data_IF_436624697517
#
_entry.id   IF_436624697517
#
_cell.length_a   1.000
_cell.length_b   1.000
_cell.length_c   1.000
_cell.angle_alpha   90.00
_cell.angle_beta   90.00
_cell.angle_gamma   90.00
#
_symmetry.space_group_name_H-M   'P 1'
#
loop_
_entity.id
_entity.type
_entity.pdbx_description
1 polymer ?
#
# COMPACT_ATOMS: atom_id res chain seq x y z
N UNK A 1 8.47 28.71 6.53
CA UNK A 1 8.07 27.61 6.73
C UNK A 1 8.35 26.57 6.34
N UNK A 2 9.59 25.59 5.43
CA UNK A 2 9.66 24.48 4.85
C UNK A 2 8.39 23.25 5.44
N UNK A 3 7.41 23.34 5.20
CA UNK A 3 6.42 22.05 5.53
C UNK A 3 7.46 20.40 5.47
N UNK A 4 8.08 19.47 6.12
CA UNK A 4 8.66 18.45 5.86
C UNK A 4 7.26 17.46 5.07
N UNK A 5 8.05 16.91 3.74
CA UNK A 5 7.09 15.97 3.24
C UNK A 5 7.29 14.18 3.88
N UNK A 6 6.90 13.51 4.25
CA UNK A 6 6.41 12.78 5.04
C UNK A 6 6.13 11.37 4.17
N UNK A 7 6.97 10.42 3.95
CA UNK A 7 6.24 8.83 3.46
C UNK A 7 6.40 7.70 4.60
N UNK A 8 5.89 7.13 4.97
CA UNK A 8 5.68 6.22 5.55
C UNK A 8 5.33 4.84 4.95
N UNK A 9 6.43 3.66 5.41
CA UNK A 9 5.99 2.92 4.60
C UNK A 9 6.55 1.29 4.94
N UNK A 10 5.90 0.03 4.98
CA UNK A 10 6.62 -1.15 5.43
C UNK A 10 5.07 -2.06 5.73
N UNK A 11 5.49 -3.44 6.30
CA UNK A 11 4.59 -3.88 6.91
C UNK A 11 3.78 -3.75 8.17
N UNK A 12 2.56 -3.21 8.16
CA UNK A 12 1.96 -2.74 9.38
C UNK A 12 1.36 -4.10 10.00
N UNK A 13 1.41 -5.15 9.18
CA UNK A 13 0.82 -6.53 9.93
C UNK A 13 -0.66 -5.93 10.28
N UNK A 14 -1.32 -5.48 9.48
CA UNK A 14 -2.97 -5.06 9.81
C UNK A 14 -3.55 -4.25 8.58
N UNK A 15 -4.81 -4.86 8.42
CA UNK A 15 -4.84 -3.94 7.49
C UNK A 15 -6.45 -2.88 7.84
N UNK A 16 -6.48 -1.87 7.17
CA UNK A 16 -7.19 -0.93 7.22
C UNK A 16 -8.65 -1.01 7.03
N UNK A 17 -9.64 -1.22 8.05
CA UNK A 17 -9.35 -0.30 9.39
C UNK A 17 -8.72 -0.99 10.44
N UNK A 18 -8.66 0.03 11.40
CA UNK A 18 -7.76 -0.96 12.46
C UNK A 18 -7.16 0.24 13.96
N UNK A 19 -7.41 -0.27 14.46
CA UNK A 19 -6.68 0.95 16.03
C UNK A 19 -5.80 1.75 15.93
N UNK A 20 -4.79 0.70 14.86
CA UNK A 20 -3.46 1.54 14.77
C UNK A 20 -3.60 2.90 13.29
N UNK A 21 -4.30 2.38 12.68
CA UNK A 21 -4.85 3.70 11.38
C UNK A 21 -5.17 5.00 12.19
N UNK A 22 -6.71 4.20 13.06
CA UNK A 22 -8.03 5.31 13.41
C UNK A 22 -7.85 5.74 14.62
N UNK A 23 -7.02 5.11 15.52
CA UNK A 23 -6.58 5.53 17.00
C UNK A 23 -5.15 6.21 17.26
N UNK A 24 -4.10 5.68 16.70
CA UNK A 24 -2.88 6.21 16.70
C UNK A 24 -1.96 6.92 15.17
N UNK A 25 -2.62 6.55 14.35
CA UNK A 25 -2.12 7.21 13.18
C UNK A 25 -2.87 8.22 13.09
N UNK A 26 -4.17 8.33 13.23
CA UNK A 26 -5.20 9.30 12.61
C UNK A 26 -5.28 9.68 10.85
N UNK A 27 -4.93 8.84 10.59
CA UNK A 27 -5.27 8.57 8.61
C UNK A 27 -6.11 8.83 7.91
N UNK A 28 -6.28 9.69 7.27
CA UNK A 28 -7.71 9.85 6.20
C UNK A 28 -7.64 8.99 5.26
N UNK A 29 -8.71 9.29 4.54
CA UNK A 29 -8.37 8.49 3.25
C UNK A 29 -8.66 9.87 1.82
N UNK A 30 -7.85 9.25 1.33
CA UNK A 30 -7.78 10.92 0.10
C UNK A 30 -9.13 11.03 0.12
N UNK A 31 -10.02 10.71 -0.13
CA UNK A 31 -11.30 10.75 -1.27
C UNK A 31 -12.35 11.38 0.21
N UNK A 32 -12.18 11.44 1.05
CA UNK A 32 -12.56 11.46 2.30
C UNK A 32 -12.30 12.91 3.04
N UNK A 33 -11.24 13.51 2.39
CA UNK A 33 -10.50 14.80 2.80
C UNK A 33 -11.42 16.17 2.05
N UNK A 34 -11.91 17.16 2.52
CA UNK A 34 -12.67 18.00 1.66
C UNK A 34 -10.94 19.06 1.00
N UNK A 35 -11.57 19.46 -0.02
CA UNK A 35 -10.17 20.30 -0.33
C UNK A 35 -9.52 21.32 0.59
N UNK A 36 -10.20 21.74 1.97
CA UNK A 36 -9.36 22.21 2.33
C UNK A 36 -8.40 21.88 3.43
N UNK A 37 -7.30 21.49 3.20
CA UNK A 37 -6.19 21.41 3.98
C UNK A 37 -5.58 22.17 4.88
N UNK A 38 -6.39 22.73 5.44
CA UNK A 38 -5.68 23.40 6.60
C UNK A 38 -4.59 22.47 7.82
N UNK A 39 -4.55 21.56 7.52
CA UNK A 39 -4.08 20.77 8.25
C UNK A 39 -2.58 20.17 7.27
N UNK A 40 -1.52 20.80 7.51
CA UNK A 40 -0.08 20.24 6.91
C UNK A 40 0.16 18.77 7.46
N UNK A 41 -0.02 18.71 8.67
CA UNK A 41 0.39 17.57 9.68
C UNK A 41 -0.71 16.08 8.94
N UNK A 42 -1.78 16.40 8.44
CA UNK A 42 -2.60 15.80 8.02
C UNK A 42 -2.11 14.40 7.59
N UNK A 43 -2.04 12.76 7.82
CA UNK A 43 -1.38 11.58 6.98
C UNK A 43 -2.49 11.37 6.55
N UNK A 44 -2.43 9.96 5.23
CA UNK A 44 -3.36 10.05 4.22
C UNK A 44 -2.81 8.52 4.44
N UNK A 45 -3.78 7.40 4.20
CA UNK A 45 -3.62 5.94 3.80
C UNK A 45 -3.87 5.71 2.16
N UNK A 46 -2.75 5.49 1.54
CA UNK A 46 -2.61 5.66 0.12
C UNK A 46 -3.41 3.97 -0.27
N UNK A 47 -3.01 3.12 0.59
CA UNK A 47 -2.79 1.36 -0.35
C UNK A 47 -4.61 0.76 0.48
N UNK A 48 -5.62 1.91 0.76
CA UNK A 48 -6.87 1.23 1.15
C UNK A 48 -7.53 0.67 0.25
N UNK A 49 -8.09 -0.74 0.14
CA UNK A 49 -8.65 -1.57 -0.63
C UNK A 49 -7.95 -1.91 -2.41
N UNK A 50 -6.99 -1.72 -2.65
CA UNK A 50 -5.85 -1.79 -3.43
C UNK A 50 -6.23 -3.11 -4.08
N UNK A 51 -6.76 -3.38 -5.19
CA UNK A 51 -6.56 -4.18 -6.56
C UNK A 51 -5.82 -4.50 -7.78
N UNK A 52 -4.93 -5.46 -7.48
CA UNK A 52 -4.29 -5.95 -8.58
C UNK A 52 -4.91 -6.70 -10.18
N UNK A 53 -4.43 -6.89 -10.86
CA UNK A 53 -4.54 -8.13 -11.90
C UNK A 53 -4.77 -9.20 -11.30
N UNK A 54 -5.89 -10.15 -12.20
CA UNK A 54 -7.02 -11.51 -11.77
C UNK A 54 -6.90 -10.81 -10.28
N UNK A 55 -7.11 -11.81 -9.34
CA UNK A 55 -7.62 -12.39 -8.33
C UNK A 55 -6.62 -11.34 -7.15
N UNK A 56 -5.87 -10.62 -7.58
CA UNK A 56 -4.96 -9.93 -6.56
C UNK A 56 -5.42 -8.86 -6.01
N UNK A 57 -5.94 -8.89 -4.73
CA UNK A 57 -6.87 -8.00 -3.76
C UNK A 57 -6.03 -7.43 -2.30
N UNK A 58 -4.36 -7.57 -2.33
CA UNK A 58 -3.35 -7.25 -1.14
C UNK A 58 -2.11 -7.59 -1.49
N UNK A 59 -1.46 -7.60 -0.50
CA UNK A 59 -0.17 -7.95 -0.48
C UNK A 59 0.29 -9.18 0.20
N UNK A 60 -0.38 -10.04 0.72
CA UNK A 60 -0.17 -11.50 1.99
C UNK A 60 -1.59 -11.85 1.14
N UNK A 61 -1.76 -13.23 1.09
CA UNK A 61 -2.63 -14.14 0.95
C UNK A 61 -2.02 -15.43 1.86
N UNK A 62 -2.92 -15.52 2.72
CA UNK A 62 -2.92 -16.93 3.93
C UNK A 62 -4.60 -17.30 3.78
N UNK A 63 -4.54 -18.81 3.71
CA UNK A 63 -5.88 -19.68 3.37
C UNK A 63 -6.84 -18.98 2.25
N UNK A 64 -6.56 -18.87 1.19
CA UNK A 64 -7.01 -18.62 0.53
C UNK A 64 -7.52 -17.18 0.13
N UNK A 65 -7.54 -16.36 1.02
CA UNK A 65 -7.78 -14.62 1.55
C UNK A 65 -6.87 -13.68 1.27
N UNK A 66 -6.99 -13.07 0.86
CA UNK A 66 -5.80 -11.47 0.25
C UNK A 66 -6.13 -10.64 2.03
N UNK A 67 -4.99 -10.03 2.43
CA UNK A 67 -5.03 -8.69 3.05
C UNK A 67 -3.67 -7.95 2.89
N UNK A 68 -4.16 -6.47 2.91
CA UNK A 68 -3.43 -5.53 2.76
C UNK A 68 -2.50 -4.99 3.95
N UNK A 69 -1.50 -5.61 4.04
CA UNK A 69 -0.48 -5.59 5.30
C UNK A 69 0.23 -4.96 5.02
N UNK A 70 0.98 -4.56 3.59
CA UNK A 70 1.94 -3.37 3.46
C UNK A 70 1.28 -2.06 3.07
N UNK A 71 2.07 -1.06 3.65
CA UNK A 71 1.15 0.31 3.22
C UNK A 71 2.11 1.89 3.05
N UNK A 72 1.52 2.25 2.48
CA UNK A 72 1.90 3.42 2.13
C UNK A 72 1.28 4.82 2.84
N UNK A 73 1.54 5.62 3.56
CA UNK A 73 0.97 6.66 4.75
C UNK A 73 1.57 7.95 4.09
N UNK A 74 1.13 9.18 3.62
CA UNK A 74 1.69 10.10 3.25
C UNK A 74 1.20 11.73 3.67
N UNK A 75 2.12 12.57 3.86
CA UNK A 75 1.13 13.67 4.47
C UNK A 75 0.61 14.75 3.55
N UNK A 76 -0.55 15.48 4.15
CA UNK A 76 -0.81 16.58 2.80
C UNK A 76 0.35 17.55 2.14
N UNK A 77 1.31 17.68 2.49
CA UNK A 77 2.14 18.24 1.25
C UNK A 77 2.49 17.36 0.29
N UNK A 78 2.63 16.45 0.34
CA UNK A 78 3.03 15.30 -0.61
C UNK A 78 1.66 15.46 -1.46
N UNK A 79 0.38 14.87 -0.84
CA UNK A 79 -0.59 14.46 -2.24
C UNK A 79 -1.03 15.65 -1.87
N UNK A 80 -1.21 17.16 -1.68
CA UNK A 80 -1.97 18.33 -2.26
C UNK A 80 -0.89 19.06 -2.27
N UNK A 81 0.13 19.02 -3.09
CA UNK A 81 1.24 20.04 -3.82
C UNK A 81 0.76 21.35 -4.52
N UNK A 82 0.65 22.61 -3.98
CA UNK A 82 0.51 23.55 -5.19
C UNK A 82 1.18 24.35 -5.93
N UNK A 83 2.36 24.25 -5.59
CA UNK A 83 3.38 24.60 -6.74
C UNK A 83 3.65 23.33 -7.85
N UNK A 84 3.77 23.76 -8.59
CA UNK A 84 4.19 22.91 -10.13
C UNK A 84 5.41 22.54 -10.32
N UNK A 85 6.25 22.58 -9.73
CA UNK A 85 8.07 22.35 -9.34
C UNK A 85 7.77 21.89 -7.92
N UNK A 86 7.14 21.49 -7.17
CA UNK A 86 6.78 20.90 -5.34
C UNK A 86 7.30 19.38 -6.20
N UNK A 87 7.65 18.44 -4.80
CA UNK A 87 7.63 17.19 -5.13
C UNK A 87 5.91 16.90 -4.76
N UNK A 88 5.48 16.03 -5.69
CA UNK A 88 4.29 15.31 -5.10
C UNK A 88 3.88 13.92 -5.28
N UNK A 89 2.71 13.49 -5.22
CA UNK A 89 2.04 12.14 -5.63
C UNK A 89 0.85 11.96 -6.10
N UNK A 90 0.80 11.25 -6.71
CA UNK A 90 -0.45 10.96 -7.84
C UNK A 90 -0.94 9.21 -7.32
N UNK A 91 -2.27 9.81 -6.30
CA UNK A 91 -2.99 8.61 -5.52
C UNK A 91 -2.81 7.68 -6.52
N UNK A 92 -3.14 7.59 -7.92
CA UNK A 92 -2.98 6.66 -8.87
C UNK A 92 -1.96 5.76 -9.56
N UNK A 93 -0.92 6.17 -8.76
CA UNK A 93 0.63 5.31 -8.86
C UNK A 93 0.66 4.77 -7.85
N UNK A 94 -0.11 4.87 -7.03
CA UNK A 94 0.18 3.74 -5.77
C UNK A 94 -0.20 2.28 -5.96
N UNK A 95 0.58 1.50 -6.38
CA UNK A 95 -0.03 0.34 -7.13
C UNK A 95 0.47 -1.19 -6.27
N UNK A 96 -0.05 -1.50 -6.54
CA UNK A 96 0.07 -3.55 -6.12
C UNK A 96 1.27 -3.84 -7.41
N UNK A 97 2.86 -4.66 -7.02
CA UNK A 97 3.62 -4.78 -7.79
C UNK A 97 3.10 -6.49 -8.12
N UNK A 98 1.65 -6.67 -8.53
CA UNK A 98 1.52 -7.61 -9.17
C UNK A 98 1.90 -8.24 -10.70
N UNK A 99 3.19 -8.69 -10.63
CA UNK A 99 3.89 -9.33 -11.88
C UNK A 99 3.61 -10.34 -11.76
N UNK A 100 3.92 -11.37 -13.53
CA UNK A 100 3.62 -12.46 -13.33
C UNK A 100 4.58 -13.33 -12.78
N UNK A 101 5.89 -13.50 -12.46
CA UNK A 101 6.64 -14.14 -12.16
C UNK A 101 6.87 -13.47 -10.70
N UNK A 102 6.29 -13.20 -9.70
CA UNK A 102 6.09 -12.55 -8.16
C UNK A 102 5.17 -14.02 -7.60
N UNK A 103 3.85 -14.11 -8.85
CA UNK A 103 2.63 -14.89 -8.22
C UNK A 103 2.64 -16.20 -8.77
N UNK A 104 2.47 -17.40 -7.94
CA UNK A 104 1.96 -18.84 -8.54
C UNK A 104 0.82 -18.73 -8.47
N UNK A 105 -0.21 -19.77 -9.48
CA UNK A 105 -1.47 -20.29 -9.26
C UNK A 105 -1.11 -20.95 -7.62
N UNK A 106 -2.46 -20.69 -7.13
CA UNK A 106 -3.18 -21.50 -5.39
C UNK A 106 -3.49 -22.88 -6.59
N UNK A 107 -2.86 -24.08 -5.42
CA UNK A 107 -3.21 -25.08 -6.05
C UNK A 107 -4.73 -26.02 -5.30
N UNK A 108 -5.13 -24.68 -4.33
CA UNK A 108 -6.63 -25.39 -4.62
C UNK A 108 -7.46 -24.55 -5.12
N UNK A 109 -7.30 -24.17 -6.51
CA UNK A 109 -8.25 -23.14 -7.32
C UNK A 109 -8.31 -22.12 -6.92
N UNK A 110 -7.66 -21.31 -6.01
CA UNK A 110 -8.32 -19.99 -5.28
C UNK A 110 -7.45 -18.88 -5.91
N UNK A 111 -7.09 -19.12 -7.22
CA UNK A 111 -6.50 -17.86 -8.09
C UNK A 111 -5.23 -18.15 -7.64
N UNK A 112 -4.28 -16.99 -7.33
CA UNK A 112 -2.67 -16.56 -7.45
C UNK A 112 -2.67 -16.33 -5.65
N UNK A 113 -1.39 -17.09 -5.38
CA UNK A 113 -0.76 -16.63 -4.44
C UNK A 113 0.97 -15.83 -4.76
N UNK A 114 1.24 -15.14 -3.65
CA UNK A 114 2.57 -14.57 -3.55
C UNK A 114 3.77 -15.52 -3.34
N UNK A 115 4.53 -15.67 -4.79
CA UNK A 115 5.96 -16.48 -5.11
C UNK A 115 6.90 -16.35 -4.00
N UNK A 116 6.41 -17.61 -2.89
CA UNK A 116 6.95 -17.24 -1.66
C UNK A 116 8.33 -17.94 -1.57
N UNK A 117 9.59 -17.50 -1.02
CA UNK A 117 10.95 -18.24 -0.80
C UNK A 117 10.89 -18.90 0.04
N UNK A 118 9.88 -19.57 1.32
CA UNK A 118 9.88 -20.55 1.65
C UNK A 118 8.50 -21.10 1.94
N UNK A 119 7.88 -22.21 2.08
CA UNK A 119 6.95 -22.63 2.95
C UNK A 119 7.04 -23.53 3.88
N UNK A 120 7.07 -23.15 5.02
CA UNK A 120 7.50 -23.19 6.56
C UNK A 120 9.17 -23.78 6.44
N UNK A 121 9.47 -24.75 6.37
CA UNK A 121 11.18 -25.15 6.05
C UNK A 121 11.59 -25.36 4.93
N UNK A 122 10.42 -25.46 3.65
CA UNK A 122 10.49 -25.83 2.42
C UNK A 122 11.14 -24.73 1.50
N UNK A 123 12.23 -24.46 0.59
CA UNK A 123 12.51 -23.50 0.13
C UNK A 123 11.48 -23.77 -1.20
N UNK A 124 10.66 -22.78 -1.53
CA UNK A 124 10.00 -22.95 -2.55
C UNK A 124 10.70 -22.18 -4.25
N UNK A 125 11.87 -21.55 -4.05
CA UNK A 125 12.33 -20.78 -5.00
C UNK A 125 11.82 -19.42 -6.06
N UNK A 126 11.23 -18.72 -4.58
CA UNK A 126 10.14 -17.64 -5.02
C UNK A 126 10.72 -16.72 -4.69
N UNK A 127 10.60 -15.46 -3.96
CA UNK A 127 11.00 -13.87 -3.70
C UNK A 127 10.68 -13.42 -2.12
N UNK A 128 8.97 -14.19 -2.08
CA UNK A 128 8.53 -13.16 -0.79
C UNK A 128 7.41 -13.99 -0.70
N UNK A 129 6.34 -13.67 0.42
CA UNK A 129 5.54 -14.05 0.94
C UNK A 129 4.61 -12.72 0.51
N UNK A 130 5.10 -11.81 0.48
CA UNK A 130 4.02 -10.31 0.30
C UNK A 130 4.51 -10.05 -1.39
N UNK A 131 3.55 -9.02 -1.58
CA UNK A 131 3.83 -8.14 -3.23
C UNK A 131 4.25 -7.18 -2.20
N UNK A 132 4.80 -6.63 -3.40
CA UNK A 132 5.50 -5.03 -2.79
C UNK A 132 4.45 -4.44 -3.36
N UNK A 133 4.59 -3.36 -2.68
CA UNK A 133 3.70 -1.91 -2.66
C UNK A 133 4.56 -0.60 -4.07
N UNK A 134 3.99 -0.31 -5.02
CA UNK A 134 4.87 0.74 -5.68
C UNK A 134 3.95 2.02 -5.22
N UNK A 135 4.97 3.23 -5.42
CA UNK A 135 4.58 4.58 -5.69
C UNK A 135 5.28 5.52 -6.02
N UNK A 136 4.72 6.16 -6.75
CA UNK A 136 5.61 7.32 -7.75
C UNK A 136 5.60 8.12 -7.46
N UNK A 137 6.77 9.12 -7.48
CA UNK A 137 7.04 10.46 -7.06
C UNK A 137 7.56 11.07 -8.18
N UNK A 138 6.77 12.48 -7.98
CA UNK A 138 6.59 13.55 -9.35
C UNK A 138 7.52 14.61 -8.99
N UNK A 139 8.28 15.86 -9.63
CA UNK A 139 8.96 17.18 -9.16
C UNK A 139 8.78 17.75 -10.70
#
# INVERSE_FOLDING_TARGET
RLHPQIVITGDFNTSYPSAVFDESLHVCLPHTASAHVANTNQLYLLTHNMKGRNDVAGTYKYQGEWSQLDHFIVNAPLLHATRPDALHIEQSSCKLADFPFLLKPDKKGNGTHPFRTYLGNFHQGGFSDHLPVLLDLYY
#
